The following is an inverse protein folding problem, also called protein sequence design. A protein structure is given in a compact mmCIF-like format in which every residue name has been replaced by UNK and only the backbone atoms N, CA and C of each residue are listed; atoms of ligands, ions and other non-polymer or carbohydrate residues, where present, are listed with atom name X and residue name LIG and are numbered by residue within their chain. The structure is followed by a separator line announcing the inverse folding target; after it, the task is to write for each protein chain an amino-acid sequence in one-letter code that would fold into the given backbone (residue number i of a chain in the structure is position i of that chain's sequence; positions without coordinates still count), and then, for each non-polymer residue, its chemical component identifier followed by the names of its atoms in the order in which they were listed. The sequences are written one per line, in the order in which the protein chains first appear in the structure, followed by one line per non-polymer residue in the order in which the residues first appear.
data_IF_926069578025
#
_entry.id   IF_926069578025
#
_cell.length_a   1.000
_cell.length_b   1.000
_cell.length_c   1.000
_cell.angle_alpha   90.00
_cell.angle_beta   90.00
_cell.angle_gamma   90.00
#
_symmetry.space_group_name_H-M   'P 1'
#
loop_
_entity.id
_entity.type
_entity.pdbx_description
1 polymer ?
#
# COMPACT_ATOMS: atom_id res chain seq x y z
N UNK A 1 50.14 12.63 -0.91
CA UNK A 1 49.15 12.97 -2.05
C UNK A 1 50.29 12.54 -3.79
N UNK A 2 49.57 11.55 -4.20
CA UNK A 2 50.18 11.17 -5.53
C UNK A 2 50.09 11.80 -6.91
N UNK A 3 51.65 12.27 -7.03
CA UNK A 3 51.88 13.26 -7.99
C UNK A 3 51.72 12.89 -9.50
N UNK A 4 51.27 11.37 -9.21
CA UNK A 4 50.80 10.87 -10.68
C UNK A 4 49.21 10.72 -10.80
N UNK A 5 48.41 11.36 -9.56
CA UNK A 5 47.10 11.94 -10.13
C UNK A 5 46.98 12.93 -10.40
N UNK A 6 48.01 13.85 -10.15
CA UNK A 6 47.64 15.15 -10.15
C UNK A 6 48.16 15.81 -11.61
N UNK A 7 49.03 15.13 -12.20
CA UNK A 7 49.45 15.31 -13.88
C UNK A 7 48.56 14.44 -14.78
N UNK A 8 47.50 13.52 -14.40
CA UNK A 8 46.29 13.15 -15.15
C UNK A 8 45.43 14.11 -15.05
N UNK A 9 44.98 14.69 -14.08
CA UNK A 9 44.07 15.85 -14.18
C UNK A 9 44.97 17.12 -14.77
N UNK A 10 45.11 17.34 -15.28
CA UNK A 10 46.18 18.58 -15.76
C UNK A 10 46.01 18.27 -17.41
N UNK A 11 46.61 17.22 -17.52
CA UNK A 11 46.49 16.59 -18.78
C UNK A 11 44.83 16.21 -19.38
N UNK A 12 44.02 16.27 -18.58
CA UNK A 12 42.31 15.81 -18.93
C UNK A 12 42.15 17.13 -19.05
N UNK A 13 42.73 18.07 -18.18
CA UNK A 13 41.59 19.92 -18.59
C UNK A 13 42.33 19.91 -19.74
N UNK A 14 43.33 19.92 -20.17
CA UNK A 14 43.66 20.79 -21.57
C UNK A 14 43.34 20.12 -22.52
N UNK A 15 43.09 18.92 -22.56
CA UNK A 15 42.07 18.21 -23.45
C UNK A 15 40.43 18.82 -23.48
N UNK A 16 39.91 18.95 -22.85
CA UNK A 16 38.51 19.74 -22.57
C UNK A 16 39.15 21.24 -22.97
N UNK A 17 39.60 21.66 -22.66
CA UNK A 17 40.23 23.27 -23.02
C UNK A 17 40.42 23.08 -24.75
N UNK A 18 40.91 22.30 -25.36
CA UNK A 18 41.42 22.00 -26.74
C UNK A 18 40.69 21.66 -27.80
N UNK A 19 39.58 21.12 -27.27
CA UNK A 19 38.34 20.70 -28.15
C UNK A 19 37.04 21.76 -28.04
N UNK A 20 37.12 22.94 -27.62
CA UNK A 20 36.16 23.90 -27.63
C UNK A 20 36.53 24.18 -29.59
N UNK A 21 35.01 23.78 -30.08
CA UNK A 21 35.53 24.14 -31.49
C UNK A 21 35.25 25.58 -31.47
N UNK A 22 36.19 26.53 -32.10
CA UNK A 22 35.74 27.59 -33.31
C UNK A 22 34.90 27.42 -33.74
N UNK A 23 33.66 27.54 -33.53
CA UNK A 23 32.38 27.48 -34.10
C UNK A 23 31.42 28.86 -33.53
N UNK A 24 31.94 29.85 -33.94
CA UNK A 24 31.06 30.82 -34.86
C UNK A 24 30.78 31.50 -33.46
N UNK A 25 31.47 32.71 -33.13
CA UNK A 25 30.84 33.62 -32.57
C UNK A 25 30.63 34.47 -34.56
N UNK A 26 29.67 33.96 -35.03
CA UNK A 26 29.01 34.94 -36.13
C UNK A 26 27.91 35.44 -35.39
N UNK A 27 27.78 36.79 -34.81
CA UNK A 27 26.66 37.78 -34.95
C UNK A 27 25.94 37.21 -35.95
N UNK A 28 25.74 36.48 -36.17
CA UNK A 28 24.21 36.31 -37.48
C UNK A 28 23.10 36.99 -36.33
N UNK A 29 22.51 38.03 -36.39
CA UNK A 29 21.55 39.17 -36.35
C UNK A 29 20.25 38.52 -37.22
N UNK A 30 19.97 37.38 -37.22
CA UNK A 30 18.95 36.35 -37.48
C UNK A 30 18.36 36.34 -36.43
N UNK A 31 17.44 37.24 -35.88
CA UNK A 31 15.94 37.15 -35.84
C UNK A 31 15.12 36.36 -37.06
N UNK A 32 15.65 34.84 -37.10
CA UNK A 32 14.82 33.83 -37.38
C UNK A 32 13.74 33.76 -36.18
N UNK A 33 12.38 34.24 -36.84
CA UNK A 33 11.32 34.12 -36.31
C UNK A 33 11.11 32.90 -36.03
N UNK A 34 10.92 32.23 -34.95
CA UNK A 34 10.61 30.87 -35.07
C UNK A 34 9.25 30.72 -35.19
N UNK A 35 8.98 30.29 -36.57
CA UNK A 35 7.65 29.92 -36.89
C UNK A 35 6.56 29.39 -35.76
N UNK A 36 5.56 29.77 -35.65
CA UNK A 36 4.64 29.39 -34.79
C UNK A 36 4.42 28.27 -34.35
N UNK A 37 4.58 27.00 -35.67
CA UNK A 37 4.83 25.62 -35.29
C UNK A 37 5.98 25.27 -34.28
N UNK A 38 6.91 25.49 -34.13
CA UNK A 38 8.33 25.39 -33.72
C UNK A 38 7.89 26.04 -32.05
N UNK A 39 7.38 27.48 -31.86
CA UNK A 39 6.78 28.01 -30.32
C UNK A 39 5.85 27.18 -29.99
N UNK A 40 5.19 26.47 -30.58
CA UNK A 40 4.19 25.91 -29.83
C UNK A 40 4.73 23.95 -29.41
N UNK A 41 5.41 23.91 -30.27
CA UNK A 41 6.37 22.55 -30.15
C UNK A 41 7.22 22.36 -28.76
N UNK A 42 7.80 24.04 -28.65
CA UNK A 42 8.67 24.66 -27.42
C UNK A 42 7.70 24.54 -25.81
N UNK A 43 6.32 25.22 -26.26
CA UNK A 43 5.57 25.56 -25.25
C UNK A 43 4.66 23.84 -24.53
N UNK A 44 4.75 22.86 -25.57
CA UNK A 44 4.39 21.93 -25.37
C UNK A 44 5.31 21.13 -24.52
N UNK A 45 6.67 20.82 -24.79
CA UNK A 45 7.60 20.72 -23.85
C UNK A 45 7.77 20.93 -22.39
N UNK A 46 7.42 22.19 -22.81
CA UNK A 46 8.12 22.86 -21.10
C UNK A 46 7.12 22.76 -20.64
N UNK A 47 5.72 22.67 -20.91
CA UNK A 47 4.12 22.43 -20.13
C UNK A 47 4.58 20.74 -19.56
N UNK A 48 5.19 19.86 -20.62
CA UNK A 48 5.25 18.48 -20.10
C UNK A 48 6.34 18.61 -19.24
N UNK A 49 6.79 19.13 -19.34
CA UNK A 49 8.48 18.39 -18.23
C UNK A 49 7.58 19.40 -17.20
N UNK A 50 7.22 20.68 -16.51
CA UNK A 50 6.86 20.76 -15.79
C UNK A 50 5.54 19.83 -15.04
N UNK A 51 4.66 19.58 -15.82
CA UNK A 51 3.61 18.27 -15.46
C UNK A 51 4.60 17.28 -14.44
N UNK A 52 5.29 16.62 -15.31
CA UNK A 52 6.45 15.36 -14.73
C UNK A 52 7.15 16.03 -13.52
N UNK A 53 7.48 17.16 -13.48
CA UNK A 53 8.17 17.90 -12.58
C UNK A 53 7.40 17.60 -11.11
N UNK A 54 6.06 18.16 -11.34
CA UNK A 54 5.18 18.14 -10.18
C UNK A 54 4.40 16.89 -9.84
N UNK A 55 4.17 15.78 -11.12
CA UNK A 55 3.74 14.91 -10.35
C UNK A 55 4.90 13.76 -9.93
N UNK A 56 5.97 13.90 -10.25
CA UNK A 56 7.59 12.89 -9.81
C UNK A 56 7.45 13.90 -7.96
N UNK A 57 6.88 15.24 -7.27
CA UNK A 57 7.00 15.80 -6.86
C UNK A 57 5.65 15.61 -5.49
N UNK A 58 4.76 15.07 -5.83
CA UNK A 58 3.52 14.90 -5.48
C UNK A 58 3.43 13.07 -5.06
N UNK A 59 4.88 12.52 -6.02
CA UNK A 59 4.77 11.03 -5.83
C UNK A 59 5.78 11.15 -4.57
N UNK A 60 6.57 11.98 -4.54
CA UNK A 60 7.50 11.92 -3.27
C UNK A 60 6.67 12.18 -1.77
N UNK A 61 6.04 13.34 -2.56
CA UNK A 61 4.93 13.89 -1.06
C UNK A 61 3.90 12.49 -0.42
N UNK A 62 3.21 12.13 -1.40
CA UNK A 62 2.78 10.66 -0.74
C UNK A 62 3.01 9.70 -0.54
N UNK A 63 4.34 9.48 -0.77
CA UNK A 63 5.51 8.30 -0.20
C UNK A 63 5.71 8.57 1.43
N UNK A 64 5.91 10.05 1.33
CA UNK A 64 6.70 10.66 2.62
C UNK A 64 4.98 10.75 3.71
N UNK A 65 4.13 10.68 3.09
CA UNK A 65 2.58 10.51 4.17
C UNK A 65 2.72 9.71 3.90
N UNK A 66 2.98 8.33 3.27
CA UNK A 66 2.77 6.55 3.79
C UNK A 66 3.63 6.34 4.58
N UNK A 67 4.72 6.65 4.48
CA UNK A 67 5.96 6.46 5.76
C UNK A 67 5.43 6.76 7.43
N UNK A 68 5.13 8.10 7.14
CA UNK A 68 4.81 8.91 8.08
C UNK A 68 3.41 8.09 8.79
N UNK A 69 2.09 7.70 8.44
CA UNK A 69 1.14 7.01 8.45
C UNK A 69 1.68 5.96 8.75
N UNK A 70 2.95 4.75 8.70
CA UNK A 70 3.24 3.59 8.71
C UNK A 70 4.18 3.84 10.51
N UNK A 71 4.63 4.76 10.12
CA UNK A 71 4.90 5.14 11.63
C UNK A 71 4.72 5.74 12.96
N UNK A 72 3.46 6.30 12.06
CA UNK A 72 2.34 6.64 13.47
C UNK A 72 1.48 5.23 13.83
N UNK A 73 1.23 4.69 12.72
CA UNK A 73 0.79 2.90 13.43
C UNK A 73 1.41 2.10 13.52
N UNK A 74 2.73 2.18 13.70
CA UNK A 74 3.64 1.00 14.26
C UNK A 74 3.90 1.94 15.73
N UNK A 75 4.43 2.73 16.20
CA UNK A 75 4.37 3.60 17.24
C UNK A 75 2.85 3.20 17.98
N UNK A 76 1.88 3.16 17.58
CA UNK A 76 0.45 3.05 18.21
C UNK A 76 0.49 1.97 18.40
N UNK A 77 0.74 0.65 17.84
CA UNK A 77 0.63 -0.39 18.15
C UNK A 77 1.81 -0.98 19.02
N UNK A 78 3.07 -0.39 19.27
CA UNK A 78 3.88 -0.57 20.31
C UNK A 78 3.36 -0.24 21.45
N UNK A 79 2.79 1.19 21.70
CA UNK A 79 2.18 1.54 22.51
C UNK A 79 0.87 0.93 23.27
N UNK A 80 0.24 0.31 22.20
CA UNK A 80 -1.04 -0.76 22.83
C UNK A 80 -0.70 -2.43 23.23
N UNK A 81 0.14 -2.52 22.93
CA UNK A 81 0.95 -3.80 23.10
C UNK A 81 1.57 -3.66 24.30
N UNK A 82 1.78 -2.44 24.65
CA UNK A 82 2.50 -2.18 26.08
C UNK A 82 1.93 -2.22 27.13
N UNK A 83 0.88 -1.31 27.14
CA UNK A 83 -0.43 -1.17 27.86
C UNK A 83 -0.97 -2.42 28.24
N UNK A 84 -1.07 -3.63 27.15
CA UNK A 84 -2.10 -4.59 27.41
C UNK A 84 -0.79 -5.47 27.76
N UNK A 85 0.68 -5.52 27.78
CA UNK A 85 1.65 -6.02 28.48
C UNK A 85 1.34 -5.67 29.74
N UNK A 86 1.55 -4.27 29.82
CA UNK A 86 1.24 -3.85 31.59
C UNK A 86 0.46 -4.36 32.65
N UNK A 87 -1.12 -4.31 31.48
CA UNK A 87 -2.18 -4.81 32.12
C UNK A 87 -2.30 -6.22 33.05
N UNK A 88 -1.48 -7.04 32.22
CA UNK A 88 -1.62 -8.48 31.90
C UNK A 88 -0.68 -9.03 32.92
N UNK A 89 0.51 -8.21 33.14
CA UNK A 89 1.62 -8.29 34.16
C UNK A 89 0.99 -8.07 35.69
N UNK A 90 0.30 -6.87 35.92
CA UNK A 90 -0.50 -6.77 37.19
C UNK A 90 -1.63 -7.87 37.73
N UNK A 91 -2.25 -8.01 36.51
CA UNK A 91 -3.29 -9.20 36.53
C UNK A 91 -2.78 -10.47 37.11
N UNK A 92 -1.48 -10.85 36.37
CA UNK A 92 -0.90 -11.47 36.89
C UNK A 92 0.01 -11.59 38.11
N UNK A 93 0.32 -10.60 38.68
CA UNK A 93 1.40 -9.86 40.34
C UNK A 93 -0.86 -10.90 41.32
N UNK A 94 -1.65 -9.71 40.67
CA UNK A 94 -2.24 -10.17 41.70
C UNK A 94 -2.88 -11.04 42.02
N UNK A 95 -3.33 -12.01 40.85
CA UNK A 95 -3.45 -13.32 41.08
C UNK A 95 -2.85 -14.57 41.55
N UNK A 96 -1.31 -13.56 41.85
CA UNK A 96 -0.23 -14.69 42.69
C UNK A 96 -0.51 -14.29 43.77
N UNK A 97 -0.93 -12.54 44.28
CA UNK A 97 -0.80 -12.81 45.76
C UNK A 97 -2.25 -13.36 46.09
N UNK A 98 -3.23 -13.53 45.36
CA UNK A 98 -4.85 -14.10 45.66
C UNK A 98 -4.37 -15.87 46.19
N UNK A 99 -3.09 -16.31 45.23
CA UNK A 99 -2.73 -17.68 45.82
C UNK A 99 -1.99 -17.47 46.84
N UNK A 100 -1.29 -16.62 47.31
CA UNK A 100 -0.65 -16.87 48.91
C UNK A 100 -1.36 -16.23 49.72
N UNK A 101 -2.66 -15.42 49.76
CA UNK A 101 -2.88 -14.72 51.03
C UNK A 101 -4.40 -15.55 50.93
N UNK A 102 -4.67 -15.89 49.82
CA UNK A 102 -6.29 -17.00 50.43
C UNK A 102 -6.05 -18.29 50.75
N UNK A 103 -5.21 -18.31 51.66
CA UNK A 103 -5.36 -19.75 51.89
C UNK A 103 -7.13 -20.30 52.64
N UNK A 104 -7.28 -19.03 53.68
CA UNK A 104 -8.98 -19.31 53.86
C UNK A 104 -9.43 -18.36 53.43
N UNK A 105 -10.73 -18.62 52.35
CA UNK A 105 -11.28 -18.29 51.63
C UNK A 105 -12.46 -16.56 52.08
N UNK A 106 -12.61 -17.13 53.29
CA UNK A 106 -13.75 -15.71 54.47
C UNK A 106 -12.58 -14.75 55.07
N UNK A 107 -11.09 -14.61 54.39
CA UNK A 107 -10.85 -13.65 55.58
C UNK A 107 -10.83 -12.71 54.81
N UNK A 108 -10.41 -11.43 55.70
CA UNK A 108 -10.88 -10.27 55.25
C UNK A 108 -9.71 -9.84 54.05
N UNK A 109 -8.49 -10.02 54.15
CA UNK A 109 -7.54 -9.84 53.13
C UNK A 109 -7.75 -10.53 51.75
N UNK A 110 -8.37 -11.70 51.97
CA UNK A 110 -8.73 -12.45 50.70
C UNK A 110 -9.88 -11.72 49.80
N UNK A 111 -11.01 -11.42 50.76
CA UNK A 111 -11.93 -10.13 50.21
C UNK A 111 -11.44 -9.22 49.26
N UNK A 112 -10.83 -8.51 50.04
CA UNK A 112 -9.95 -7.30 49.28
C UNK A 112 -9.10 -7.80 48.04
N UNK A 113 -8.85 -8.89 48.04
CA UNK A 113 -7.66 -9.01 47.06
C UNK A 113 -8.62 -9.64 45.90
N UNK A 114 -9.63 -10.67 46.10
CA UNK A 114 -10.46 -10.93 45.45
C UNK A 114 -11.78 -10.13 44.72
N UNK A 115 -11.83 -8.47 45.34
CA UNK A 115 -12.14 -7.34 44.95
C UNK A 115 -11.47 -6.97 43.52
N UNK A 116 -10.19 -6.90 44.27
CA UNK A 116 -9.04 -5.79 43.43
C UNK A 116 -8.91 -6.64 41.82
N UNK A 117 -8.54 -8.12 42.44
CA UNK A 117 -8.61 -9.04 40.82
C UNK A 117 -9.73 -9.56 39.92
N UNK A 118 -10.73 -8.80 40.42
CA UNK A 118 -12.15 -8.83 39.72
C UNK A 118 -12.58 -7.18 38.74
N UNK A 119 -11.72 -6.32 40.01
CA UNK A 119 -11.56 -4.80 39.47
C UNK A 119 -10.91 -4.49 38.28
N UNK A 120 -9.45 -5.03 38.36
CA UNK A 120 -8.44 -5.45 37.34
C UNK A 120 -9.06 -6.27 35.82
N UNK A 121 -10.15 -7.20 36.34
CA UNK A 121 -10.72 -8.25 34.92
C UNK A 121 -11.32 -7.71 34.24
N UNK A 122 -12.29 -6.56 34.83
CA UNK A 122 -13.23 -5.65 34.54
C UNK A 122 -12.75 -4.34 33.52
N UNK A 123 -11.97 -3.87 34.16
CA UNK A 123 -11.30 -2.42 33.07
C UNK A 123 -10.29 -3.27 31.93
N UNK A 124 -9.41 -4.59 32.40
CA UNK A 124 -9.41 -4.92 31.03
C UNK A 124 -10.47 -5.64 30.22
N UNK A 125 -11.33 -6.09 30.35
CA UNK A 125 -12.34 -6.50 29.59
C UNK A 125 -12.74 -5.61 28.98
N UNK A 126 -12.78 -4.60 29.74
CA UNK A 126 -13.76 -3.38 28.85
C UNK A 126 -12.91 -2.29 27.74
N UNK A 127 -11.36 -2.33 28.17
CA UNK A 127 -10.19 -1.78 26.88
C UNK A 127 -10.10 -3.04 25.72
N UNK A 128 -10.19 -4.05 26.08
CA UNK A 128 -10.73 -4.79 24.92
C UNK A 128 -11.62 -4.85 23.83
N UNK A 129 -12.78 -4.78 24.29
CA UNK A 129 -14.12 -4.42 23.92
C UNK A 129 -13.92 -2.98 23.23
N UNK A 130 -13.39 -1.92 23.87
CA UNK A 130 -13.18 -0.65 23.22
C UNK A 130 -12.02 -0.63 21.79
N UNK A 131 -11.24 -1.45 22.18
CA UNK A 131 -10.32 -1.68 21.56
C UNK A 131 -11.31 -2.45 20.03
N UNK A 132 -12.11 -3.83 20.24
CA UNK A 132 -12.58 -4.66 19.29
C UNK A 132 -13.82 -3.82 18.82
N UNK A 133 -14.67 -2.34 19.43
CA UNK A 133 -15.37 -1.98 18.74
C UNK A 133 -14.48 -0.68 17.76
N UNK A 134 -13.44 -0.28 18.25
CA UNK A 134 -12.64 0.31 17.18
C UNK A 134 -12.09 -0.10 15.97
N UNK A 135 -11.77 -1.50 15.85
CA UNK A 135 -11.42 -2.15 15.17
C UNK A 135 -13.22 -2.26 13.78
N UNK A 136 -14.38 -2.69 14.75
CA UNK A 136 -15.23 -2.79 13.75
C UNK A 136 -15.55 -1.59 12.75
N UNK A 137 -15.43 -0.38 13.82
CA UNK A 137 -15.99 0.94 13.07
C UNK A 137 -15.04 1.08 12.05
N UNK A 138 -12.99 0.62 12.07
CA UNK A 138 -12.75 0.92 10.87
C UNK A 138 -12.86 0.27 9.58
N UNK A 139 -13.15 -1.35 10.07
CA UNK A 139 -13.72 -2.17 8.55
C UNK A 139 -14.90 -1.59 8.10
N UNK A 140 -15.20 -1.15 8.71
CA UNK A 140 -17.22 -0.38 8.44
C UNK A 140 -16.85 1.02 7.47
N UNK A 141 -15.75 1.69 7.98
CA UNK A 141 -15.32 2.31 7.03
C UNK A 141 -14.79 1.82 6.16
N UNK A 142 -14.05 1.05 6.20
CA UNK A 142 -13.16 1.01 4.90
C UNK A 142 -14.11 -0.15 4.30
N UNK A 143 -15.44 -0.31 4.01
CA UNK A 143 -15.94 -1.48 2.90
C UNK A 143 -16.86 -0.04 2.74
N UNK A 144 -16.94 0.84 3.72
CA UNK A 144 -18.24 1.86 3.02
C UNK A 144 -17.34 2.91 2.07
N UNK A 145 -16.10 3.00 2.32
CA UNK A 145 -15.47 4.14 1.65
C UNK A 145 -14.93 3.36 0.21
N UNK A 146 -15.15 2.23 0.27
CA UNK A 146 -14.25 1.09 -1.00
C UNK A 146 -15.63 1.37 -2.20
N UNK A 147 -15.44 1.90 -3.88
CA UNK A 147 -15.96 2.03 -4.45
C UNK A 147 -16.17 0.67 -5.48
N UNK A 148 -15.38 -0.43 -5.07
CA UNK A 148 -15.27 -1.56 -6.25
C UNK A 148 -15.92 -2.71 -5.44
N UNK A 149 -16.17 -2.64 -4.28
CA UNK A 149 -17.02 -3.86 -3.80
C UNK A 149 -18.32 -3.28 -4.19
N UNK A 150 -18.83 -4.73 -5.17
CA UNK A 150 -20.52 -4.64 -5.36
C UNK A 150 -21.21 -4.00 -4.12
N UNK A 151 -22.20 -3.47 -4.42
CA UNK A 151 -23.28 -2.66 -3.31
C UNK A 151 -24.23 -4.39 -2.82
N UNK A 152 -24.10 -5.24 -3.32
CA UNK A 152 -24.64 -6.71 -2.54
C UNK A 152 -24.05 -6.83 -1.16
N UNK A 153 -22.69 -7.41 -1.83
CA UNK A 153 -21.97 -8.17 -0.64
C UNK A 153 -20.88 -6.46 -0.17
N UNK A 154 -21.04 -5.54 -0.17
CA UNK A 154 -20.86 -4.45 0.81
C UNK A 154 -21.98 -4.27 1.90
N UNK A 155 -23.70 -4.39 1.30
CA UNK A 155 -24.63 -4.52 2.20
C UNK A 155 -24.11 -5.99 3.11
N UNK A 156 -23.97 -7.24 2.61
CA UNK A 156 -23.54 -8.68 3.04
C UNK A 156 -22.93 -7.73 4.50
N UNK A 157 -21.56 -7.59 3.75
CA UNK A 157 -20.36 -7.41 4.93
C UNK A 157 -20.74 -6.09 6.40
N UNK A 158 -21.78 -5.39 5.93
CA UNK A 158 -21.85 -4.30 6.72
C UNK A 158 -23.16 -4.64 7.92
N UNK A 159 -23.94 -5.61 7.28
CA UNK A 159 -25.07 -5.94 8.29
C UNK A 159 -24.43 -7.12 9.01
N UNK A 160 -22.88 -7.76 8.73
CA UNK A 160 -22.39 -8.73 9.34
C UNK A 160 -21.46 -8.16 10.72
N UNK A 161 -20.56 -6.89 10.36
CA UNK A 161 -20.45 -6.00 11.26
C UNK A 161 -21.33 -5.52 12.18
N UNK A 162 -22.41 -5.09 11.81
CA UNK A 162 -23.56 -4.24 12.50
C UNK A 162 -23.65 -5.36 13.67
N UNK A 163 -24.20 -7.06 13.20
CA UNK A 163 -24.31 -7.75 14.55
C UNK A 163 -23.51 -8.09 15.13
N UNK A 164 -22.13 -7.86 14.91
CA UNK A 164 -20.77 -8.56 15.91
C UNK A 164 -21.50 -6.93 16.50
N UNK A 165 -21.47 -5.56 16.47
CA UNK A 165 -21.30 -4.02 17.10
C UNK A 165 -22.61 -4.73 18.61
N UNK A 166 -23.56 -5.14 18.02
CA UNK A 166 -24.61 -5.89 18.37
C UNK A 166 -24.12 -7.05 19.85
N UNK A 167 -23.66 -7.90 19.61
CA UNK A 167 -22.86 -8.68 20.41
C UNK A 167 -22.18 -8.19 21.45
N UNK A 168 -20.86 -7.31 20.65
CA UNK A 168 -20.27 -6.49 21.36
C UNK A 168 -20.78 -5.46 22.29
N UNK A 169 -22.03 -4.65 22.28
CA UNK A 169 -22.41 -4.39 23.62
C UNK A 169 -23.25 -5.01 24.44
N UNK A 170 -23.79 -6.29 24.28
CA UNK A 170 -24.19 -7.43 25.25
C UNK A 170 -22.79 -7.48 25.61
N UNK A 171 -21.91 -7.72 25.33
CA UNK A 171 -20.55 -8.11 25.91
C UNK A 171 -20.28 -7.07 27.27
N UNK A 172 -20.20 -6.09 26.44
CA UNK A 172 -20.00 -4.49 27.75
C UNK A 172 -20.86 -4.49 28.55
N UNK A 173 -22.55 -4.82 28.33
CA UNK A 173 -23.23 -4.87 29.28
C UNK A 173 -22.89 -5.66 30.65
N UNK A 174 -22.69 -6.93 30.13
CA UNK A 174 -22.28 -8.31 31.37
C UNK A 174 -20.41 -7.81 31.86
N UNK A 175 -19.99 -6.85 31.27
CA UNK A 175 -18.67 -6.92 31.88
C UNK A 175 -19.16 -5.41 33.08
N UNK A 176 -19.93 -4.60 32.49
CA UNK A 176 -20.23 -3.50 33.49
C UNK A 176 -21.72 -4.30 34.61
N UNK A 177 -21.96 -5.21 34.56
CA UNK A 177 -22.73 -5.81 35.56
C UNK A 177 -22.01 -6.84 36.47
N UNK A 178 -20.36 -6.78 36.05
CA UNK A 178 -19.53 -7.55 36.80
C UNK A 178 -19.00 -7.05 38.13
N UNK A 179 -19.91 -7.50 39.84
CA UNK A 179 -19.59 -6.47 40.73
C UNK A 179 -18.27 -7.77 41.63
N UNK A 180 -18.63 -6.79 42.82
CA UNK A 180 -17.84 -7.78 44.05
C UNK A 180 -18.01 -8.94 44.43
N UNK A 181 -19.76 -9.41 43.89
CA UNK A 181 -20.43 -10.64 44.23
C UNK A 181 -20.14 -11.57 42.96
N UNK A 182 -19.75 -11.09 41.73
CA UNK A 182 -19.53 -12.07 40.82
C UNK A 182 -18.84 -13.03 41.09
N UNK A 183 -19.33 -14.32 40.47
CA UNK A 183 -18.18 -15.73 40.38
C UNK A 183 -17.29 -15.75 39.28
N UNK A 184 -15.98 -16.07 39.82
CA UNK A 184 -14.61 -16.13 38.77
C UNK A 184 -15.19 -16.89 37.56
N UNK A 185 -15.71 -17.59 37.35
CA UNK A 185 -16.79 -18.20 36.08
C UNK A 185 -17.49 -17.50 35.48
N UNK A 186 -18.62 -16.49 35.77
CA UNK A 186 -18.96 -15.81 35.05
C UNK A 186 -17.91 -15.06 34.60
N UNK A 187 -16.98 -14.26 35.11
CA UNK A 187 -15.73 -13.21 34.77
C UNK A 187 -15.37 -14.27 33.28
N UNK A 188 -15.01 -15.54 33.76
CA UNK A 188 -14.34 -16.29 32.56
C UNK A 188 -15.75 -16.55 31.81
N UNK A 189 -16.34 -16.99 31.79
CA UNK A 189 -17.64 -17.03 30.39
C UNK A 189 -17.68 -15.39 29.41
N UNK A 190 -17.58 -14.46 30.36
CA UNK A 190 -17.57 -13.32 29.72
C UNK A 190 -16.14 -12.67 28.62
N UNK A 191 -14.97 -13.73 29.24
CA UNK A 191 -13.82 -13.29 28.81
C UNK A 191 -13.79 -14.18 27.33
N UNK A 192 -14.57 -15.36 27.51
CA UNK A 192 -14.50 -16.83 26.55
C UNK A 192 -15.39 -16.28 25.15
N UNK A 193 -16.85 -15.75 25.76
CA UNK A 193 -17.35 -14.79 24.72
C UNK A 193 -16.91 -13.85 23.81
N UNK A 194 -15.99 -12.61 24.32
CA UNK A 194 -15.27 -11.63 24.00
C UNK A 194 -13.92 -12.49 23.19
N UNK A 195 -13.50 -13.13 23.71
CA UNK A 195 -12.51 -14.21 22.66
C UNK A 195 -13.03 -14.68 21.25
N UNK A 196 -14.45 -15.41 21.02
CA UNK A 196 -14.88 -15.99 19.96
C UNK A 196 -15.22 -14.90 19.55
N UNK A 197 -15.86 -13.79 19.47
CA UNK A 197 -16.80 -12.85 19.27
C UNK A 197 -15.13 -12.09 18.25
N UNK A 198 -14.32 -12.03 19.02
CA UNK A 198 -13.06 -11.11 18.31
C UNK A 198 -12.14 -12.32 17.37
N UNK A 199 -12.81 -13.39 17.48
CA UNK A 199 -12.13 -13.86 16.37
C UNK A 199 -13.16 -14.14 14.88
N UNK A 200 -14.52 -14.11 15.48
CA UNK A 200 -15.81 -13.69 13.96
C UNK A 200 -15.29 -12.14 13.75
N UNK A 201 -15.17 -11.25 14.48
CA UNK A 201 -14.86 -10.03 13.83
C UNK A 201 -13.79 -10.30 12.72
N UNK A 202 -12.40 -10.60 13.16
CA UNK A 202 -11.35 -10.78 11.78
C UNK A 202 -11.62 -11.38 11.25
N UNK A 203 -12.36 -12.62 11.53
CA UNK A 203 -12.90 -13.30 10.32
C UNK A 203 -13.74 -12.63 9.19
N UNK A 204 -14.24 -12.08 9.69
CA UNK A 204 -15.32 -10.94 9.14
C UNK A 204 -14.46 -9.80 8.50
N UNK A 205 -13.46 -9.36 8.75
CA UNK A 205 -12.48 -8.33 8.52
C UNK A 205 -11.57 -8.66 7.01
N UNK A 206 -11.03 -9.97 7.77
CA UNK A 206 -10.26 -10.78 6.61
C UNK A 206 -11.24 -10.72 5.30
N UNK A 207 -12.34 -10.97 5.00
CA UNK A 207 -13.24 -11.55 3.92
C UNK A 207 -13.35 -9.86 3.44
N UNK A 208 -14.03 -8.91 4.22
CA UNK A 208 -13.80 -7.68 4.06
C UNK A 208 -12.76 -6.84 2.75
N UNK A 209 -11.60 -7.79 3.23
CA UNK A 209 -10.19 -7.05 3.21
C UNK A 209 -9.70 -7.49 1.42
N UNK A 210 -10.75 -8.97 1.92
CA UNK A 210 -10.22 -9.85 0.47
C UNK A 210 -10.84 -9.46 -0.53
N UNK A 211 -12.25 -9.06 -0.40
CA UNK A 211 -13.27 -8.71 -1.36
C UNK A 211 -12.44 -7.28 -2.03
N UNK A 212 -12.10 -6.05 -0.81
CA UNK A 212 -11.40 -5.06 -1.15
C UNK A 212 -10.32 -5.20 -2.43
N UNK A 213 -9.71 -6.13 -2.31
CA UNK A 213 -8.61 -6.89 -2.97
C UNK A 213 -8.47 -7.29 -4.02
N UNK A 214 -10.04 -7.97 -4.09
CA UNK A 214 -10.51 -8.81 -5.79
C UNK A 214 -10.83 -7.58 -6.50
N UNK A 215 -11.74 -6.95 -6.09
CA UNK A 215 -12.54 -5.73 -6.92
C UNK A 215 -11.13 -4.47 -7.43
N UNK A 216 -9.98 -4.75 -6.72
CA UNK A 216 -8.88 -3.32 -7.21
C UNK A 216 -8.28 -4.29 -8.00
N UNK A 217 -8.11 -5.83 -7.77
CA UNK A 217 -7.37 -6.73 -8.69
C UNK A 217 -8.40 -6.67 -10.24
N UNK A 218 -9.48 -6.60 -10.19
CA UNK A 218 -10.09 -6.55 -11.53
C UNK A 218 -10.02 -5.20 -11.77
N UNK A 219 -10.16 -4.46 -11.53
CA UNK A 219 -10.31 -2.76 -11.73
C UNK A 219 -8.70 -2.31 -12.68
N UNK A 220 -7.50 -3.02 -11.61
CA UNK A 220 -6.13 -2.64 -12.23
C UNK A 220 -6.05 -4.06 -13.49
N UNK A 221 -6.52 -5.14 -13.37
CA UNK A 221 -5.86 -5.73 -14.56
C UNK A 221 -6.60 -5.36 -15.79
N UNK A 222 -8.40 -4.46 -15.81
CA UNK A 222 -8.80 -3.67 -16.86
C UNK A 222 -7.89 -2.50 -18.06
N UNK A 223 -7.32 -2.07 -16.35
CA UNK A 223 -6.60 -0.68 -16.90
C UNK A 223 -5.46 -1.01 -17.41
N UNK A 224 -4.83 -1.91 -17.07
CA UNK A 224 -3.62 -2.91 -18.00
C UNK A 224 -3.78 -3.43 -19.11
N UNK A 225 -5.00 -3.94 -18.91
CA UNK A 225 -5.24 -4.60 -20.51
C UNK A 225 -5.49 -3.51 -21.39
N UNK A 226 -6.33 -2.49 -21.28
CA UNK A 226 -6.46 -1.34 -22.24
C UNK A 226 -5.18 -0.49 -22.22
N UNK A 227 -4.32 -0.49 -21.81
CA UNK A 227 -2.85 0.25 -21.68
C UNK A 227 -2.16 -1.03 -22.56
N UNK A 228 -2.16 -2.09 -22.58
CA UNK A 228 -1.45 -3.35 -23.29
C UNK A 228 -2.19 -3.49 -24.96
N UNK A 229 -3.79 -3.55 -24.99
CA UNK A 229 -4.19 -2.65 -26.35
C UNK A 229 -3.64 -1.58 -26.99
N UNK A 230 -3.32 -0.12 -26.39
CA UNK A 230 -3.40 1.16 -26.99
C UNK A 230 -1.33 0.77 -26.95
N UNK A 231 -0.99 0.39 -26.28
CA UNK A 231 0.86 -0.53 -26.69
C UNK A 231 0.34 -1.45 -27.79
N UNK A 232 -0.48 -2.09 -28.29
CA UNK A 232 -0.53 -2.55 -29.63
C UNK A 232 -0.43 -2.58 -30.66
N UNK A 233 -1.57 -1.39 -30.47
CA UNK A 233 -1.73 -0.31 -31.71
C UNK A 233 -0.51 0.28 -32.08
N UNK A 234 0.55 0.95 -31.23
CA UNK A 234 1.50 1.96 -31.36
C UNK A 234 2.83 1.33 -32.41
N UNK A 235 2.73 -0.40 -31.70
CA UNK A 235 3.90 -1.29 -31.99
C UNK A 235 3.36 -1.70 -33.32
N UNK A 236 2.01 -1.76 -33.64
CA UNK A 236 2.11 -1.94 -35.76
C UNK A 236 2.41 -0.50 -36.10
N UNK A 237 1.89 0.33 -35.81
CA UNK A 237 2.18 1.49 -36.10
C UNK A 237 3.90 1.92 -36.20
N UNK A 238 4.47 1.02 -35.38
CA UNK A 238 6.08 1.67 -35.69
C UNK A 238 6.14 1.13 -36.71
N UNK A 239 5.81 -0.78 -36.70
CA UNK A 239 6.52 -1.60 -37.19
C UNK A 239 6.41 -1.51 -38.78
N UNK A 240 5.11 -1.04 -39.26
CA UNK A 240 4.01 -0.23 -39.85
C UNK A 240 5.53 0.96 -40.93
N UNK A 241 5.80 1.52 -40.37
CA UNK A 241 6.74 3.09 -40.24
C UNK A 241 8.61 2.10 -40.31
N UNK A 242 8.78 0.69 -40.12
CA UNK A 242 9.57 -0.07 -40.92
C UNK A 242 10.79 0.07 -39.30
N UNK A 243 10.32 0.36 -37.99
CA UNK A 243 10.92 0.36 -36.71
C UNK A 243 11.39 -1.17 -36.63
N UNK A 244 12.41 -1.18 -35.67
CA UNK A 244 12.43 -2.73 -35.02
C UNK A 244 11.27 -2.89 -33.90
N UNK A 245 10.61 -3.95 -33.55
CA UNK A 245 9.59 -3.57 -32.44
C UNK A 245 9.37 -4.91 -32.15
N UNK A 246 10.97 -5.93 -32.63
CA UNK A 246 10.86 -7.34 -31.59
C UNK A 246 10.37 -6.96 -30.16
N UNK A 247 11.95 -6.55 -29.88
CA UNK A 247 11.37 -6.49 -28.04
C UNK A 247 10.28 -5.97 -27.82
N UNK A 248 9.91 -5.20 -28.30
CA UNK A 248 8.29 -4.61 -27.45
C UNK A 248 6.77 -6.48 -27.99
N UNK A 249 7.20 -6.60 -28.68
CA UNK A 249 5.79 -7.37 -29.22
C UNK A 249 6.36 -8.89 -27.91
N UNK A 250 7.86 -9.27 -28.03
CA UNK A 250 7.94 -10.36 -26.64
C UNK A 250 7.07 -9.51 -25.14
N UNK A 251 7.65 -8.14 -24.82
CA UNK A 251 7.13 -7.88 -23.77
C UNK A 251 5.57 -7.27 -23.60
N UNK A 252 4.70 -7.17 -24.59
CA UNK A 252 3.64 -7.51 -24.90
C UNK A 252 2.86 -8.68 -24.41
N UNK A 253 3.56 -9.92 -24.83
CA UNK A 253 3.27 -11.22 -24.71
C UNK A 253 3.24 -11.40 -22.92
N UNK A 254 4.26 -10.77 -22.41
CA UNK A 254 4.82 -11.55 -20.92
C UNK A 254 3.27 -10.34 -20.06
N UNK A 255 3.50 -9.06 -20.62
CA UNK A 255 2.73 -8.04 -19.70
C UNK A 255 1.14 -9.00 -20.07
N UNK A 256 0.68 -9.53 -21.22
CA UNK A 256 -0.79 -9.86 -21.70
C UNK A 256 -0.67 -11.38 -20.65
N UNK A 257 0.27 -12.02 -20.37
CA UNK A 257 0.40 -13.61 -19.38
C UNK A 257 0.56 -12.64 -18.05
N UNK A 258 0.83 -11.95 -16.91
CA UNK A 258 0.61 -11.17 -16.24
C UNK A 258 -0.07 -10.74 -15.78
N UNK A 259 -0.89 -9.71 -16.41
CA UNK A 259 -2.19 -9.80 -16.49
C UNK A 259 -3.57 -11.02 -16.19
N UNK A 260 -3.21 -12.17 -16.84
CA UNK A 260 -4.26 -13.32 -16.95
C UNK A 260 -3.78 -13.73 -15.37
N UNK A 261 -2.14 -13.35 -15.23
CA UNK A 261 -2.19 -14.12 -13.31
C UNK A 261 -2.55 -13.41 -12.72
N UNK A 262 -2.89 -12.12 -12.65
CA UNK A 262 -3.10 -10.92 -11.82
C UNK A 262 -4.30 -11.01 -11.66
N UNK A 263 -5.91 -12.16 -12.91
CA UNK A 263 -6.91 -12.37 -12.58
C UNK A 263 -7.19 -13.38 -11.73
N UNK A 264 -6.60 -14.32 -11.97
CA UNK A 264 -6.39 -15.65 -11.13
C UNK A 264 -6.27 -15.61 -9.81
N UNK A 265 -5.08 -14.70 -9.33
CA UNK A 265 -4.44 -14.64 -8.28
C UNK A 265 -5.57 -13.51 -7.29
N UNK A 266 -5.22 -14.52 -5.89
CA UNK A 266 -5.79 -13.95 -4.95
C UNK A 266 -5.20 -13.37 -3.85
N UNK A 267 -5.14 -12.61 -2.77
CA UNK A 267 -4.98 -11.81 -1.36
C UNK A 267 -3.66 -11.45 -1.64
N UNK A 268 -2.05 -12.20 -1.21
CA UNK A 268 -1.32 -11.95 -1.17
C UNK A 268 -0.42 -11.92 -2.80
N UNK A 269 -0.71 -13.06 -3.00
CA UNK A 269 -0.08 -13.41 -4.97
C UNK A 269 -1.02 -12.28 -5.85
N UNK A 270 -2.35 -11.86 -5.58
CA UNK A 270 -2.89 -10.54 -6.19
C UNK A 270 -2.15 -9.57 -6.46
N UNK A 271 -1.53 -9.03 -4.92
CA UNK A 271 -0.55 -8.21 -4.60
C UNK A 271 0.61 -8.36 -5.43
N UNK A 272 1.22 -9.35 -5.48
CA UNK A 272 2.59 -9.55 -6.23
C UNK A 272 2.42 -9.42 -7.96
N UNK A 273 1.43 -9.83 -8.76
CA UNK A 273 1.17 -10.14 -10.02
C UNK A 273 0.87 -8.70 -10.54
N UNK A 274 0.46 -8.22 -9.51
CA UNK A 274 0.16 -6.43 -9.48
C UNK A 274 1.37 -5.43 -10.14
N UNK A 275 2.22 -6.01 -9.06
CA UNK A 275 3.29 -5.31 -8.90
C UNK A 275 4.09 -6.00 -10.55
N UNK A 276 4.43 -7.44 -10.88
CA UNK A 276 4.75 -7.58 -11.64
C UNK A 276 4.40 -7.23 -13.23
N UNK A 277 3.10 -7.16 -13.33
CA UNK A 277 2.15 -6.78 -14.11
C UNK A 277 2.62 -5.05 -14.75
N UNK A 278 2.80 -4.46 -13.81
CA UNK A 278 3.04 -3.25 -13.59
C UNK A 278 4.61 -3.07 -13.70
N UNK A 279 5.49 -3.66 -13.79
CA UNK A 279 6.62 -3.53 -13.85
C UNK A 279 6.88 -4.00 -15.68
N UNK A 280 5.80 -4.84 -16.05
CA UNK A 280 5.91 -5.40 -17.46
C UNK A 280 5.33 -4.56 -18.42
N UNK A 281 4.57 -3.55 -17.93
CA UNK A 281 3.63 -2.88 -18.20
C UNK A 281 4.72 -1.68 -18.99
N UNK A 282 5.90 -1.18 -17.35
CA UNK A 282 6.82 0.14 -17.31
C UNK A 282 8.00 -0.48 -19.02
N UNK A 283 8.85 -1.33 -18.76
CA UNK A 283 9.36 -1.86 -19.37
C UNK A 283 9.20 -2.26 -21.05
N UNK A 284 7.76 -2.37 -21.36
CA UNK A 284 7.03 -2.36 -22.67
C UNK A 284 6.89 -0.80 -23.13
N UNK A 285 6.56 0.23 -22.34
CA UNK A 285 6.80 1.04 -22.89
C UNK A 285 8.54 1.97 -23.18
N UNK A 286 9.21 1.65 -22.02
CA UNK A 286 10.69 1.75 -22.45
C UNK A 286 11.25 1.18 -23.97
N UNK A 287 11.05 0.20 -24.17
CA UNK A 287 10.75 -0.32 -25.66
C UNK A 287 10.14 0.26 -26.50
N UNK A 288 8.87 0.87 -26.32
CA UNK A 288 8.58 1.35 -27.28
C UNK A 288 8.92 2.31 -27.44
N UNK A 289 9.79 3.67 -26.66
CA UNK A 289 10.27 4.61 -26.50
C UNK A 289 11.29 4.64 -27.43
N UNK A 290 12.39 3.35 -27.70
CA UNK A 290 13.35 2.67 -27.95
C UNK A 290 13.42 2.79 -29.55
N UNK A 291 12.45 1.78 -29.63
CA UNK A 291 12.34 1.28 -31.04
C UNK A 291 12.00 2.54 -31.99
N UNK A 292 10.94 3.65 -31.36
CA UNK A 292 10.75 5.50 -32.00
C UNK A 292 11.72 5.88 -31.92
N UNK A 293 12.74 6.14 -31.10
CA UNK A 293 13.79 6.98 -31.38
C UNK A 293 14.66 6.35 -32.36
N UNK A 294 15.10 5.04 -32.62
CA UNK A 294 15.91 4.15 -33.48
C UNK A 294 15.62 4.10 -34.82
N UNK A 295 13.65 4.59 -35.10
CA UNK A 295 13.26 5.09 -36.38
C UNK A 295 13.33 6.37 -36.99
N UNK A 296 13.92 6.83 -35.53
CA UNK A 296 14.04 8.47 -35.80
C UNK A 296 15.18 9.02 -36.52
N UNK A 297 15.83 8.06 -35.93
CA UNK A 297 17.62 8.02 -36.29
C UNK A 297 17.97 7.28 -37.52
N UNK A 298 17.37 6.27 -37.62
CA UNK A 298 17.18 6.13 -39.65
C UNK A 298 16.84 6.77 -40.30
N UNK A 299 15.71 7.16 -40.15
CA UNK A 299 15.08 8.55 -40.69
C UNK A 299 15.38 9.89 -41.04
N UNK A 300 16.32 10.10 -39.76
CA UNK A 300 17.09 11.58 -40.15
C UNK A 300 18.67 11.09 -40.97
N UNK A 301 19.11 9.58 -40.94
CA UNK A 301 20.19 9.51 -41.80
C UNK A 301 19.76 9.24 -43.10
N UNK A 302 18.74 9.36 -43.65
CA UNK A 302 17.99 8.89 -44.92
C UNK A 302 17.53 11.01 -45.59
N UNK A 303 17.22 11.72 -44.30
CA UNK A 303 16.25 13.04 -44.52
C UNK A 303 17.90 14.13 -45.14
N UNK A 304 19.03 13.49 -45.13
CA UNK A 304 20.06 14.11 -45.57
C UNK A 304 19.71 14.26 -47.37
N UNK A 305 18.76 13.35 -47.63
CA UNK A 305 17.59 13.23 -49.14
C UNK A 305 16.22 13.33 -48.64
N UNK A 306 15.52 15.19 -48.34
CA UNK A 306 14.43 15.10 -48.64
C UNK A 306 13.66 14.83 -47.45
N UNK A 307 13.74 15.77 -46.82
CA UNK A 307 12.23 16.69 -45.98
C UNK A 307 10.75 15.67 -45.51
N UNK A 308 10.86 15.52 -43.99
CA UNK A 308 9.87 15.82 -43.39
C UNK A 308 8.79 15.31 -43.00
N UNK A 309 8.59 14.85 -41.94
CA UNK A 309 6.66 14.81 -41.89
C UNK A 309 6.76 14.20 -40.27
N UNK A 310 6.37 15.24 -39.04
CA UNK A 310 6.28 14.42 -37.69
C UNK A 310 4.64 14.39 -37.47
N UNK A 311 4.63 13.32 -37.03
CA UNK A 311 2.99 12.91 -36.16
C UNK A 311 3.51 12.16 -35.15
N UNK A 312 3.06 13.20 -33.86
CA UNK A 312 3.46 12.66 -32.65
C UNK A 312 1.87 12.72 -31.84
N UNK A 313 1.41 11.27 -31.93
CA UNK A 313 0.35 11.42 -30.74
C UNK A 313 0.56 10.63 -29.62
N UNK A 314 -0.07 11.69 -28.66
CA UNK A 314 0.05 11.26 -26.65
C UNK A 314 -0.75 10.18 -26.10
N UNK A 315 -0.29 9.47 -25.18
CA UNK A 315 -0.98 9.15 -23.96
C UNK A 315 -0.03 8.56 -23.29
N UNK A 316 -0.16 9.64 -22.45
CA UNK A 316 -0.35 9.65 -21.03
C UNK A 316 -1.30 8.67 -20.54
N UNK A 317 -0.60 7.17 -20.68
CA UNK A 317 -1.10 6.18 -19.42
C UNK A 317 -0.86 6.80 -17.87
N UNK A 318 -1.58 7.97 -17.12
CA UNK A 318 -1.82 7.95 -15.95
C UNK A 318 -2.01 6.50 -15.28
N UNK A 319 -1.08 5.54 -15.10
CA UNK A 319 -1.20 4.82 -13.97
C UNK A 319 -1.17 4.72 -12.67
N UNK A 320 -2.42 5.88 -12.28
CA UNK A 320 -2.78 5.69 -10.89
C UNK A 320 -3.12 4.50 -10.58
N UNK A 321 -1.73 3.86 -10.03
CA UNK A 321 -2.27 2.27 -9.55
C UNK A 321 -1.15 2.42 -8.23
N UNK A 322 -0.65 3.60 -8.09
CA UNK A 322 0.24 3.19 -6.38
C UNK A 322 -1.25 3.13 -5.52
N UNK A 323 -2.40 1.73 -5.16
CA UNK A 323 -3.16 1.69 -4.39
C UNK A 323 -2.42 0.70 -3.58
N UNK A 324 -1.49 0.91 -3.15
CA UNK A 324 -1.06 0.06 -1.68
C UNK A 324 -2.06 0.55 -1.06
N UNK A 325 -3.19 -0.71 -1.52
CA UNK A 325 -3.93 -1.08 -0.37
C UNK A 325 -3.46 -1.23 1.33
N UNK A 326 -3.50 -0.33 2.24
CA UNK A 326 -3.24 -0.81 3.52
C UNK A 326 -3.50 -1.56 4.01
N UNK A 327 -3.35 -2.83 4.03
CA UNK A 327 -3.86 -3.94 4.54
C UNK A 327 -2.86 -5.10 4.84
N UNK A 328 -2.10 -4.05 5.53
CA UNK A 328 -1.13 -4.71 6.82
C UNK A 328 -2.56 -4.64 7.77
N UNK A 329 -3.42 -4.32 8.03
CA UNK A 329 -4.55 -5.19 8.65
C UNK A 329 -4.18 -6.70 8.86
N UNK A 330 -3.22 -7.03 8.80
CA UNK A 330 -2.92 -8.36 9.10
C UNK A 330 -2.43 -7.89 10.74
N UNK A 331 -3.71 -7.94 12.01
CA UNK A 331 -4.05 -7.77 12.76
C UNK A 331 -3.83 -9.32 13.04
N UNK A 332 -2.59 -9.69 12.42
CA UNK A 332 -1.97 -10.59 13.88
C UNK A 332 -1.13 -9.95 14.99
N UNK A 333 -2.48 -9.02 15.77
CA UNK A 333 -2.51 -8.82 17.20
C UNK A 333 -2.86 -10.77 17.77
N UNK A 334 -2.17 -10.99 17.51
CA UNK A 334 -1.68 -12.71 18.43
C UNK A 334 -1.95 -11.79 19.63
N UNK A 335 -3.11 -11.41 20.04
CA UNK A 335 -4.36 -12.03 21.33
C UNK A 335 -4.25 -13.26 21.84
N UNK A 336 -2.35 -13.84 21.67
CA UNK A 336 -2.72 -15.09 23.02
C UNK A 336 -2.99 -14.76 23.95
N UNK A 337 -4.60 -14.63 23.99
CA UNK A 337 -5.28 -15.12 25.35
C UNK A 337 -4.50 -16.43 25.66
N UNK A 338 -3.73 -16.80 25.75
CA UNK A 338 -3.31 -17.54 26.67
C UNK A 338 -3.93 -17.60 27.95
N UNK A 339 -5.25 -17.40 27.97
CA UNK A 339 -5.82 -17.73 29.41
C UNK A 339 -6.09 -19.35 29.73
N UNK A 340 -4.80 -19.61 29.86
CA UNK A 340 -4.10 -21.30 30.12
C UNK A 340 -4.22 -20.71 31.81
N UNK A 341 -5.62 -20.28 32.31
CA UNK A 341 -5.36 -20.94 33.79
C UNK A 341 -5.59 -21.79 34.48
N UNK A 342 -4.62 -23.04 33.51
CA UNK A 342 -4.42 -24.73 33.95
C UNK A 342 -4.33 -24.43 35.67
N UNK A 343 -4.87 -24.05 36.07
CA UNK A 343 -4.79 -24.52 37.86
C UNK A 343 -5.48 -25.49 38.27
N UNK A 344 -5.27 -26.47 38.36
CA UNK A 344 -5.23 -27.68 39.42
C UNK A 344 -5.35 -26.94 40.77
N UNK A 345 -6.37 -26.24 41.17
CA UNK A 345 -6.13 -25.87 42.68
C UNK A 345 -7.59 -25.67 42.95
#
# INVERSE_FOLDING_TARGET
MDTKRIFNWIVLAMVIVGLTPLALAQEVNQDTELTAKQKAVLKTKEARQESAVSYKEELKAKKVALDNQRQVFAEKKAALKAELGEARQNFKAEMQKLKQTCKDENSDACVEVKAKVKAHARTFLDSLTAKLGNFIMKVETHVESSTQISAEKKSELLAELEAHEKALAEIKEKIVAVSETSTKEEVRAIAKELKELSKEVRATAKVAVHATVEAQVELTAKKLGNAANAAESRIEALAEAGADVSKAKELLIELRADIEVLRSSSGEEARKAMREAHNSLKLLLEAISDARIELKAENNAQVTTEAKSEVEADAEVETEANVETNTDANTNVEVETNIGVSANI
#
